data_IF_733199560397
#
_entry.id   IF_733199560397
#
_cell.length_a   1.000
_cell.length_b   1.000
_cell.length_c   1.000
_cell.angle_alpha   90.00
_cell.angle_beta   90.00
_cell.angle_gamma   90.00
#
_symmetry.space_group_name_H-M   'P 1'
#
loop_
_entity.id
_entity.type
_entity.pdbx_description
1 polymer ?
#
# COMPACT_ATOMS: atom_id res chain seq x y z
N UNK A 1 -9.20 11.73 6.16
CA UNK A 1 -8.36 11.24 6.25
C UNK A 1 -7.89 10.18 7.14
N UNK A 2 -7.42 8.91 7.36
CA UNK A 2 -7.38 8.16 8.41
C UNK A 2 -7.72 8.23 9.52
N UNK A 3 -6.99 9.48 10.14
CA UNK A 3 -7.12 9.78 11.45
C UNK A 3 -8.57 10.12 12.11
N UNK A 4 -9.11 11.16 10.60
CA UNK A 4 -10.66 11.08 10.73
C UNK A 4 -11.52 10.68 11.16
N UNK A 5 -11.20 9.05 10.22
CA UNK A 5 -12.35 7.78 9.94
C UNK A 5 -11.63 7.17 11.80
N UNK A 6 -10.80 7.33 11.94
CA UNK A 6 -10.14 6.63 13.27
C UNK A 6 -11.03 7.27 14.98
N UNK A 7 -10.97 8.60 14.16
CA UNK A 7 -11.54 9.53 15.61
C UNK A 7 -12.79 9.61 16.07
N UNK A 8 -13.65 8.91 14.48
CA UNK A 8 -15.05 8.62 14.35
C UNK A 8 -15.64 7.27 15.01
N UNK A 9 -14.64 6.30 15.32
CA UNK A 9 -14.85 5.06 15.63
C UNK A 9 -15.38 4.69 17.60
N UNK A 10 -16.23 4.46 17.89
CA UNK A 10 -16.35 3.94 18.93
C UNK A 10 -14.91 3.00 19.73
N UNK A 11 -14.94 2.54 21.00
CA UNK A 11 -13.88 1.77 21.30
C UNK A 11 -14.08 0.30 21.52
N UNK A 12 -15.27 -0.27 20.70
CA UNK A 12 -16.06 -1.16 20.37
C UNK A 12 -15.57 -1.58 19.37
N UNK A 13 -15.80 -0.31 18.12
CA UNK A 13 -15.49 -0.71 16.70
C UNK A 13 -13.69 -0.95 16.30
N UNK A 14 -12.95 0.18 17.24
CA UNK A 14 -11.69 0.03 17.57
C UNK A 14 -11.07 -1.40 17.47
N UNK A 15 -11.79 -2.22 18.47
CA UNK A 15 -11.54 -3.34 18.85
C UNK A 15 -11.59 -4.68 18.32
N UNK A 16 -12.44 -4.22 16.88
CA UNK A 16 -12.81 -5.06 15.77
C UNK A 16 -11.99 -5.27 14.13
N UNK A 17 -12.68 -5.91 13.80
CA UNK A 17 -11.81 -5.57 12.37
C UNK A 17 -12.48 -4.50 11.96
N UNK A 18 -11.73 -3.28 11.37
CA UNK A 18 -12.14 -1.86 11.20
C UNK A 18 -12.39 -1.77 10.19
N UNK A 19 -14.00 -0.89 10.19
CA UNK A 19 -14.42 -1.22 8.87
C UNK A 19 -14.28 0.21 8.18
N UNK A 20 -12.98 0.31 8.16
CA UNK A 20 -12.48 1.54 7.44
C UNK A 20 -11.53 1.09 6.41
N UNK A 21 -11.47 1.83 4.98
CA UNK A 21 -10.46 1.72 4.07
C UNK A 21 -9.76 2.37 4.52
N UNK A 22 -8.09 1.65 4.46
CA UNK A 22 -6.73 2.76 4.41
C UNK A 22 -6.69 3.63 3.29
N UNK A 23 -5.77 4.68 3.72
CA UNK A 23 -5.26 5.11 2.90
C UNK A 23 -4.74 5.53 1.72
N UNK A 24 -3.41 4.44 2.23
CA UNK A 24 -2.18 3.86 1.56
C UNK A 24 -2.23 2.29 1.87
N UNK A 25 -1.15 1.69 1.22
CA UNK A 25 -1.37 0.18 1.48
C UNK A 25 0.61 0.05 0.70
N UNK A 26 1.24 -0.87 1.32
CA UNK A 26 2.03 -1.25 0.56
C UNK A 26 2.20 -2.84 0.66
N UNK A 27 2.14 -3.37 -0.05
CA UNK A 27 2.24 -5.47 -0.26
C UNK A 27 3.50 -5.56 -1.09
N UNK A 28 4.06 -6.73 -0.27
CA UNK A 28 5.51 -6.99 -0.96
C UNK A 28 5.06 -8.70 -1.23
N UNK A 29 5.44 -9.04 -2.40
CA UNK A 29 5.72 -10.17 -2.92
C UNK A 29 6.39 -11.51 -2.15
N UNK A 30 6.03 -11.82 -1.20
CA UNK A 30 6.92 -12.91 -0.80
C UNK A 30 7.55 -13.73 -1.83
N UNK A 31 8.49 -15.08 -1.43
CA UNK A 31 9.00 -15.84 -2.53
C UNK A 31 7.82 -17.08 -3.26
N UNK A 32 6.77 -17.22 -2.10
CA UNK A 32 5.69 -18.41 -2.65
C UNK A 32 4.60 -17.27 -3.49
N UNK A 33 4.21 -16.48 -3.12
CA UNK A 33 3.17 -15.50 -3.89
C UNK A 33 3.72 -15.90 -5.58
N UNK A 34 2.78 -15.57 -6.00
CA UNK A 34 1.92 -15.42 -7.45
C UNK A 34 2.01 -13.98 -7.57
N UNK A 35 2.33 -13.38 -8.59
CA UNK A 35 2.60 -11.87 -8.56
C UNK A 35 0.93 -11.43 -8.90
N UNK A 36 0.31 -12.20 -9.65
CA UNK A 36 -1.52 -11.89 -10.52
C UNK A 36 -2.09 -11.74 -9.14
N UNK A 37 -2.37 -12.23 -8.06
CA UNK A 37 -2.97 -12.71 -7.05
C UNK A 37 -2.93 -11.31 -6.01
N UNK A 38 -1.59 -10.97 -6.31
CA UNK A 38 -1.40 -9.43 -5.33
C UNK A 38 -1.92 -8.73 -6.63
N UNK A 39 -1.31 -8.52 -7.66
CA UNK A 39 -1.96 -7.17 -8.55
C UNK A 39 -3.45 -7.08 -8.15
N UNK A 40 -4.17 -8.45 -8.45
CA UNK A 40 -6.05 -8.25 -8.10
C UNK A 40 -5.89 -7.90 -6.58
N UNK A 41 -5.39 -8.20 -5.45
CA UNK A 41 -5.95 -8.06 -4.59
C UNK A 41 -5.77 -6.13 -4.38
N UNK A 42 -4.70 -5.59 -4.88
CA UNK A 42 -4.64 -4.12 -4.56
C UNK A 42 -5.46 -3.30 -5.37
N UNK A 43 -6.16 -4.16 -6.68
CA UNK A 43 -7.22 -3.68 -7.39
C UNK A 43 -8.34 -3.87 -6.74
N UNK A 44 -8.59 -4.82 -6.15
CA UNK A 44 -9.70 -4.39 -5.15
C UNK A 44 -9.48 -3.59 -4.34
N UNK A 45 -8.56 -3.22 -3.21
CA UNK A 45 -8.75 -2.13 -2.72
C UNK A 45 -8.24 -1.15 -3.52
N UNK A 46 -8.01 -0.68 -4.34
CA UNK A 46 -8.46 0.78 -5.00
C UNK A 46 -10.04 1.06 -5.33
N UNK A 47 -10.62 -0.08 -5.69
CA UNK A 47 -12.07 -0.38 -6.15
C UNK A 47 -12.66 0.02 -4.63
N UNK A 48 -12.43 0.13 -3.34
CA UNK A 48 -12.64 -0.12 -1.91
C UNK A 48 -11.92 1.93 -1.74
N UNK A 49 -11.98 2.56 -2.60
CA UNK A 49 -11.36 3.87 -2.06
C UNK A 49 -9.84 4.37 -1.56
N UNK A 50 -8.75 3.02 -1.80
CA UNK A 50 -7.34 3.18 -1.39
C UNK A 50 -6.80 4.32 -2.22
N UNK A 51 -5.86 5.27 -2.12
CA UNK A 51 -5.18 6.37 -2.45
C UNK A 51 -4.08 5.92 -2.75
N UNK A 52 -3.34 5.47 -2.69
CA UNK A 52 -2.25 4.80 -2.77
C UNK A 52 -1.80 3.59 -2.77
N UNK A 53 -1.08 2.74 -3.86
CA UNK A 53 -0.77 1.22 -3.36
C UNK A 53 0.88 1.08 -4.20
N UNK A 54 1.28 -0.09 -3.61
CA UNK A 54 2.64 0.09 -3.81
C UNK A 54 2.57 -1.44 -3.89
N UNK A 55 3.30 -1.97 -4.93
CA UNK A 55 3.35 -3.69 -4.78
C UNK A 55 5.05 -3.65 -5.27
N UNK A 56 5.86 -4.74 -4.08
CA UNK A 56 7.35 -4.70 -4.06
C UNK A 56 7.37 -6.01 -4.43
N UNK A 57 7.69 -6.83 -5.80
CA UNK A 57 8.36 -7.06 -6.06
C UNK A 57 9.51 -7.80 -6.23
N UNK A 58 10.60 -8.01 -5.01
CA UNK A 58 11.71 -8.46 -5.10
C UNK A 58 12.85 -9.17 -5.97
N UNK A 59 11.93 -10.30 -6.77
CA UNK A 59 12.16 -11.32 -7.36
C UNK A 59 12.55 -10.76 -9.03
N UNK A 60 12.04 -9.66 -9.25
CA UNK A 60 11.64 -8.96 -10.66
C UNK A 60 12.67 -7.74 -9.97
N UNK A 61 12.83 -7.74 -9.02
CA UNK A 61 13.63 -5.74 -8.83
C UNK A 61 13.22 -4.77 -9.15
N UNK A 62 11.73 -4.91 -9.18
CA UNK A 62 10.49 -3.52 -9.15
C UNK A 62 9.63 -3.50 -8.63
N UNK A 63 9.15 -2.33 -8.76
CA UNK A 63 8.02 -1.66 -7.63
C UNK A 63 6.90 -1.22 -8.60
N UNK A 64 5.29 -1.70 -8.25
CA UNK A 64 4.11 -0.83 -9.10
C UNK A 64 4.15 0.27 -7.91
N UNK A 65 3.59 1.35 -8.81
CA UNK A 65 2.71 2.28 -8.03
C UNK A 65 1.88 2.46 -8.60
N UNK A 66 0.39 2.27 -8.33
CA UNK A 66 -0.50 1.82 -8.73
C UNK A 66 -1.48 3.44 -8.82
N UNK A 67 -0.66 4.67 -8.04
CA UNK A 67 -1.98 5.97 -8.27
C UNK A 67 -1.72 6.58 -9.93
N UNK A 68 -0.31 6.23 -10.21
CA UNK A 68 0.47 7.08 -11.48
C UNK A 68 0.29 5.42 -12.42
N UNK A 69 -0.46 4.42 -12.38
CA UNK A 69 -0.33 3.14 -13.40
C UNK A 69 1.54 3.44 -13.71
N UNK A 70 2.43 3.12 -12.97
CA UNK A 70 4.10 3.38 -12.53
C UNK A 70 4.67 2.00 -12.20
N UNK A 71 5.76 1.48 -13.61
CA UNK A 71 6.76 0.65 -13.06
C UNK A 71 7.88 1.60 -12.81
N UNK A 72 8.78 1.21 -11.46
CA UNK A 72 10.07 1.50 -11.34
C UNK A 72 10.92 0.33 -10.53
N UNK A 73 12.20 0.56 -11.17
CA UNK A 73 12.79 -0.65 -10.61
C UNK A 73 13.72 -0.29 -9.47
N UNK A 74 14.08 -1.25 -8.44
CA UNK A 74 15.10 -1.27 -7.14
C UNK A 74 16.03 -0.84 -7.46
N UNK A 75 17.40 -0.13 -6.95
CA UNK A 75 16.95 0.31 -5.81
C UNK A 75 16.40 1.83 -5.87
N UNK A 76 14.62 2.08 -4.84
CA UNK A 76 14.16 3.30 -4.66
C UNK A 76 13.42 3.54 -3.96
N UNK A 77 13.70 5.22 -3.98
CA UNK A 77 12.37 6.02 -2.71
C UNK A 77 11.49 6.09 -3.23
N UNK A 78 10.43 5.18 -2.10
CA UNK A 78 9.28 5.27 -2.13
C UNK A 78 8.97 6.95 -1.01
N UNK A 79 7.58 7.78 -1.58
CA UNK A 79 7.34 8.72 -1.27
C UNK A 79 5.85 8.64 -0.57
N UNK A 80 5.58 8.65 1.07
CA UNK A 80 4.02 9.15 1.33
C UNK A 80 3.49 10.06 0.14
N UNK A 81 3.80 11.74 -0.27
CA UNK A 81 3.14 12.40 -0.69
C UNK A 81 2.18 13.35 0.16
N UNK A 82 1.02 13.19 -0.36
CA UNK A 82 -0.04 14.19 -0.03
C UNK A 82 -0.73 13.04 1.42
N UNK A 83 -0.65 11.72 1.17
CA UNK A 83 -1.56 10.69 2.04
C UNK A 83 -0.57 10.34 3.16
N UNK A 84 1.07 9.82 2.67
CA UNK A 84 1.54 10.30 4.58
C UNK A 84 2.72 11.19 3.94
N UNK A 85 2.47 12.39 5.29
CA UNK A 85 3.63 13.37 4.60
C UNK A 85 4.22 13.06 5.57
N UNK A 86 5.94 13.13 5.11
CA UNK A 86 7.00 13.07 5.86
C UNK A 86 7.49 11.44 5.77
N UNK A 87 6.50 10.81 5.55
CA UNK A 87 7.06 9.32 5.21
C UNK A 87 7.91 9.08 3.69
N UNK A 88 8.95 8.19 3.83
CA UNK A 88 10.03 8.10 3.36
C UNK A 88 10.31 6.62 3.49
N UNK A 89 10.00 5.68 2.19
CA UNK A 89 10.83 4.59 2.60
C UNK A 89 11.44 3.93 1.61
N UNK A 90 13.17 3.80 1.83
CA UNK A 90 13.79 3.53 0.66
C UNK A 90 13.84 1.94 1.29
N UNK A 91 14.09 1.60 -0.14
CA UNK A 91 14.09 0.35 -1.06
C UNK A 91 15.62 -0.06 -1.08
N UNK A 92 16.21 -1.36 -0.59
CA UNK A 92 17.66 -1.24 -1.34
C UNK A 92 17.61 -3.02 -1.74
N UNK A 93 18.36 -3.08 -2.28
CA UNK A 93 18.97 -4.56 -2.54
C UNK A 93 19.85 -4.81 -0.80
N UNK A 94 19.43 -6.10 -0.46
CA UNK A 94 20.52 -6.31 0.69
C UNK A 94 21.86 -6.02 1.26
#
# INVERSE_FOLDING_TARGET
MLSEKWNKLTEEEKRKFLPICQDSIIELRSQSDRLKPLQLKIEEYLNSRLRQGYLLNPQDKEVEIYQWEKLIKMPCLLLGENILPNFELPIDYY
#
